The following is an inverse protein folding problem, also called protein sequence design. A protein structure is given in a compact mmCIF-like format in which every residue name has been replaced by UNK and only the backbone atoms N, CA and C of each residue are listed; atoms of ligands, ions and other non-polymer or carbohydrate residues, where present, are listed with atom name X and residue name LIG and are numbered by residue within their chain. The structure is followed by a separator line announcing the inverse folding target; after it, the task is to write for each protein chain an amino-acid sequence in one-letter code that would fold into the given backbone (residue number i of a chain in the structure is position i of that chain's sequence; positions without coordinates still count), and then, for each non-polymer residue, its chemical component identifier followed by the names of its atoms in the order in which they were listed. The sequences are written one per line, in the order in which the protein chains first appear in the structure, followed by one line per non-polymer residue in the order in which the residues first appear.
data_IF_843931808291
#
_entry.id   IF_843931808291
#
_cell.length_a   1.000
_cell.length_b   1.000
_cell.length_c   1.000
_cell.angle_alpha   90.00
_cell.angle_beta   90.00
_cell.angle_gamma   90.00
#
_symmetry.space_group_name_H-M   'P 1'
#
loop_
_entity.id
_entity.type
_entity.pdbx_description
1 polymer ?
#
# COMPACT_ATOMS: atom_id res chain seq x y z
N UNK A 1 -5.80 -15.23 -49.41
CA UNK A 1 -5.78 -13.90 -48.33
C UNK A 1 -4.90 -14.78 -47.11
N UNK A 2 -3.96 -14.04 -47.07
CA UNK A 2 -3.47 -14.54 -45.28
C UNK A 2 -3.58 -13.17 -44.63
N UNK A 3 -4.58 -13.59 -43.40
CA UNK A 3 -4.74 -12.90 -42.41
C UNK A 3 -3.34 -13.22 -41.76
N UNK A 4 -2.53 -11.57 -41.18
CA UNK A 4 -1.18 -11.57 -41.04
C UNK A 4 -1.83 -11.38 -39.11
N UNK A 5 -1.62 -12.26 -38.25
CA UNK A 5 -1.73 -11.88 -36.95
C UNK A 5 -0.83 -11.24 -36.29
N UNK A 6 -0.74 -9.76 -36.28
CA UNK A 6 0.49 -8.65 -35.43
C UNK A 6 0.18 -9.30 -34.23
N UNK A 7 1.30 -10.18 -34.28
CA UNK A 7 1.57 -10.62 -32.67
C UNK A 7 2.26 -9.41 -31.96
N UNK A 8 1.01 -8.68 -31.29
CA UNK A 8 1.94 -7.69 -30.27
C UNK A 8 2.56 -7.96 -29.27
N UNK A 9 4.06 -8.31 -29.43
CA UNK A 9 4.97 -8.51 -28.30
C UNK A 9 4.62 -8.44 -27.07
N UNK A 10 4.39 -9.65 -26.52
CA UNK A 10 3.85 -9.29 -24.96
C UNK A 10 4.98 -8.74 -24.02
N UNK A 11 4.98 -7.65 -23.72
CA UNK A 11 6.13 -6.57 -22.92
C UNK A 11 6.35 -7.42 -22.09
N UNK A 12 7.60 -7.87 -22.05
CA UNK A 12 8.18 -8.88 -20.82
C UNK A 12 8.45 -7.83 -19.17
N UNK A 13 7.33 -7.47 -18.68
CA UNK A 13 7.89 -6.61 -17.29
C UNK A 13 8.95 -7.50 -16.59
N UNK A 14 8.86 -8.91 -16.15
CA UNK A 14 9.89 -9.17 -15.48
C UNK A 14 11.52 -8.57 -15.81
N UNK A 15 11.54 -8.49 -16.58
CA UNK A 15 13.28 -7.64 -17.26
C UNK A 15 13.22 -6.48 -16.08
N UNK A 16 12.24 -5.72 -15.62
CA UNK A 16 12.31 -4.19 -15.13
C UNK A 16 12.42 -4.71 -13.31
N UNK A 17 11.97 -5.99 -12.72
CA UNK A 17 12.54 -6.29 -11.75
C UNK A 17 13.80 -7.33 -11.43
N UNK A 18 14.22 -8.02 -13.05
CA UNK A 18 15.64 -8.38 -12.82
C UNK A 18 17.08 -7.36 -12.45
N UNK A 19 16.33 -6.18 -13.20
CA UNK A 19 17.31 -5.26 -12.83
C UNK A 19 17.68 -4.56 -12.12
N UNK A 20 16.62 -4.96 -11.02
CA UNK A 20 16.41 -4.42 -9.67
C UNK A 20 17.00 -4.79 -9.04
N UNK A 21 17.75 -6.42 -9.36
CA UNK A 21 17.90 -7.71 -8.13
C UNK A 21 17.38 -7.69 -7.37
N UNK A 22 15.82 -7.53 -8.11
CA UNK A 22 15.03 -7.90 -7.35
C UNK A 22 13.73 -8.98 -7.98
N UNK A 23 12.71 -10.17 -6.74
CA UNK A 23 11.75 -10.74 -7.32
C UNK A 23 10.59 -9.97 -7.20
N UNK A 24 9.38 -10.20 -7.98
CA UNK A 24 8.13 -9.77 -7.64
C UNK A 24 6.96 -9.47 -8.19
N UNK A 25 6.03 -8.42 -8.15
CA UNK A 25 5.13 -8.39 -9.57
C UNK A 25 4.41 -6.97 -9.04
N UNK A 26 3.89 -6.52 -10.15
CA UNK A 26 2.83 -5.78 -10.38
C UNK A 26 1.38 -5.93 -10.67
N UNK A 27 0.03 -5.70 -9.59
CA UNK A 27 -0.96 -5.61 -10.39
C UNK A 27 -1.68 -4.41 -10.46
N UNK A 28 -2.35 -4.26 -11.42
CA UNK A 28 -2.98 -3.27 -12.25
C UNK A 28 -4.54 -3.25 -11.89
N UNK A 29 -5.45 -1.88 -12.50
CA UNK A 29 -6.89 -2.45 -12.59
C UNK A 29 -7.26 -0.75 -13.07
N UNK A 30 -7.60 -1.19 -14.66
CA UNK A 30 -8.31 -0.16 -15.42
C UNK A 30 -9.45 0.31 -15.22
N UNK A 31 -10.02 1.46 -13.91
CA UNK A 31 -11.52 0.99 -13.60
C UNK A 31 -12.27 1.68 -14.88
N UNK A 32 -12.25 2.74 -16.16
CA UNK A 32 -12.76 2.80 -17.47
C UNK A 32 -13.27 1.40 -17.63
N UNK A 33 -12.10 0.87 -18.18
CA UNK A 33 -12.38 -0.48 -18.81
C UNK A 33 -12.11 -1.94 -18.22
N UNK A 34 -12.74 -1.57 -16.38
CA UNK A 34 -12.89 -2.33 -15.73
C UNK A 34 -11.83 -4.00 -16.03
N UNK A 35 -10.79 -3.46 -16.41
CA UNK A 35 -9.74 -4.67 -16.94
C UNK A 35 -8.42 -4.71 -16.16
N UNK A 36 -8.40 -5.44 -15.27
CA UNK A 36 -7.08 -6.15 -14.64
C UNK A 36 -5.83 -6.55 -15.44
N UNK A 37 -4.87 -6.06 -15.29
CA UNK A 37 -3.12 -6.27 -15.76
C UNK A 37 -2.41 -7.07 -14.48
N UNK A 38 -1.67 -7.94 -15.01
CA UNK A 38 -0.47 -8.41 -14.32
C UNK A 38 0.23 -8.77 -14.77
N UNK A 39 1.70 -8.24 -14.16
CA UNK A 39 2.90 -8.64 -15.00
C UNK A 39 3.30 -10.35 -14.05
N UNK A 40 2.45 -10.91 -12.83
CA UNK A 40 3.10 -12.26 -12.35
C UNK A 40 1.15 -12.30 -11.94
N UNK A 41 -0.03 -13.53 -12.52
CA UNK A 41 -0.92 -13.32 -12.09
C UNK A 41 -1.32 -14.58 -10.70
N UNK A 42 -0.25 -15.45 -10.93
CA UNK A 42 0.02 -16.10 -9.43
C UNK A 42 0.37 -15.38 -8.19
N UNK A 43 1.56 -14.53 -8.85
CA UNK A 43 1.82 -13.83 -7.14
C UNK A 43 0.85 -12.30 -7.17
N UNK A 44 -0.16 -11.96 -7.93
CA UNK A 44 -1.04 -11.14 -7.51
C UNK A 44 -1.89 -11.69 -6.55
N UNK A 45 -1.95 -13.09 -6.12
CA UNK A 45 -3.24 -13.84 -5.05
C UNK A 45 -2.12 -14.22 -4.16
N UNK A 46 -0.90 -14.36 -3.63
CA UNK A 46 0.25 -14.42 -2.63
C UNK A 46 -0.51 -13.28 -1.81
N UNK A 47 -0.91 -13.68 -0.52
CA UNK A 47 -0.61 -12.88 0.59
C UNK A 47 0.75 -12.68 1.15
N UNK A 48 0.75 -11.73 1.66
CA UNK A 48 2.29 -10.94 2.55
C UNK A 48 1.42 -9.93 3.59
N UNK A 49 2.75 -9.89 4.52
CA UNK A 49 2.20 -8.55 5.39
C UNK A 49 1.77 -7.48 4.62
N UNK A 50 0.70 -6.46 5.03
CA UNK A 50 0.85 -5.28 3.88
C UNK A 50 2.02 -4.41 5.12
N UNK A 51 2.65 -4.16 5.93
CA UNK A 51 3.14 -3.42 6.57
C UNK A 51 2.65 -1.69 6.65
N UNK A 52 3.36 -1.05 6.21
CA UNK A 52 3.01 0.51 6.16
C UNK A 52 1.68 0.88 4.84
N UNK A 53 1.49 -0.03 4.40
CA UNK A 53 0.41 -0.05 3.24
C UNK A 53 -1.01 -0.07 4.04
N UNK A 54 -0.65 -0.46 5.48
CA UNK A 54 -1.88 -1.25 5.88
C UNK A 54 -2.46 0.41 6.94
N UNK A 55 -1.67 1.36 6.58
CA UNK A 55 -1.91 2.55 6.77
C UNK A 55 -2.97 3.23 6.56
N UNK A 56 -3.44 3.09 5.30
CA UNK A 56 -4.76 3.19 4.03
C UNK A 56 -6.13 3.58 4.87
N UNK A 57 -5.69 1.63 5.38
CA UNK A 57 -7.22 1.33 5.85
C UNK A 57 -7.25 1.74 7.77
N UNK A 58 -5.89 1.42 8.22
CA UNK A 58 -5.74 1.91 9.57
C UNK A 58 -6.17 3.47 9.54
N UNK A 59 -6.54 4.64 8.77
CA UNK A 59 -6.50 5.92 9.02
C UNK A 59 -7.93 6.24 9.07
N UNK A 60 -8.43 5.34 7.66
CA UNK A 60 -10.05 5.29 7.59
C UNK A 60 -10.93 4.71 8.99
N UNK A 61 -10.30 3.37 9.64
CA UNK A 61 -10.55 2.56 10.72
C UNK A 61 -10.56 4.18 11.50
N UNK A 62 -9.38 4.52 11.92
CA UNK A 62 -8.97 5.84 12.96
C UNK A 62 -10.29 7.07 13.08
N UNK A 63 -10.65 7.26 11.53
CA UNK A 63 -11.36 8.29 11.69
C UNK A 63 -12.74 7.84 11.76
N UNK A 64 -13.33 6.82 11.34
CA UNK A 64 -14.57 5.98 11.28
C UNK A 64 -15.14 5.97 12.94
N UNK A 65 -14.12 5.48 13.94
CA UNK A 65 -14.40 5.36 15.25
C UNK A 65 -13.99 6.12 15.54
N UNK A 66 -14.01 7.57 15.22
CA UNK A 66 -13.77 9.31 16.09
C UNK A 66 -12.14 8.94 16.93
N UNK A 67 -11.35 7.84 16.70
CA UNK A 67 -10.27 8.08 17.88
C UNK A 67 -9.38 8.92 17.19
N UNK A 68 -9.79 9.62 15.70
CA UNK A 68 -9.23 11.00 15.68
C UNK A 68 -9.86 11.75 14.44
N UNK A 69 -9.94 13.02 14.82
CA UNK A 69 -11.75 13.67 14.27
C UNK A 69 -10.92 13.88 12.60
N UNK A 70 -9.88 14.53 12.40
CA UNK A 70 -9.03 14.23 10.98
C UNK A 70 -7.76 14.33 11.18
N UNK A 71 -7.32 14.45 9.52
CA UNK A 71 -5.62 14.33 9.44
C UNK A 71 -4.93 15.45 10.45
N UNK A 72 -5.16 16.26 10.48
CA UNK A 72 -4.28 17.28 11.83
C UNK A 72 -4.32 16.95 13.11
N UNK A 73 -4.92 16.06 13.52
CA UNK A 73 -4.92 15.48 14.98
C UNK A 73 -3.66 15.17 15.43
N UNK A 74 -3.13 15.66 16.61
CA UNK A 74 -1.88 15.32 16.73
C UNK A 74 -1.67 13.97 17.90
N UNK A 75 -0.55 13.32 17.79
CA UNK A 75 -0.30 12.10 18.07
C UNK A 75 0.66 12.45 19.08
N UNK A 76 1.04 12.13 20.60
CA UNK A 76 1.87 12.62 21.34
C UNK A 76 2.69 11.54 21.20
N UNK A 77 3.98 11.87 20.98
CA UNK A 77 5.21 10.96 21.38
C UNK A 77 5.71 10.29 22.81
N UNK A 78 5.20 9.10 22.57
CA UNK A 78 5.09 7.77 23.82
C UNK A 78 6.64 7.28 24.43
N UNK A 79 7.71 8.23 23.72
CA UNK A 79 8.80 8.54 24.55
C UNK A 79 10.28 7.31 24.45
N UNK A 80 9.30 6.35 23.50
CA UNK A 80 9.96 4.70 23.20
C UNK A 80 9.89 4.20 21.84
N UNK A 81 10.03 3.05 21.14
CA UNK A 81 10.18 2.30 20.08
C UNK A 81 10.91 1.16 19.75
N UNK A 82 10.27 -0.13 19.52
CA UNK A 82 11.43 -0.84 19.03
C UNK A 82 12.18 -0.44 18.06
N UNK A 83 13.46 0.07 18.49
CA UNK A 83 14.26 0.19 17.03
C UNK A 83 15.31 -0.78 16.47
N UNK A 84 14.63 -2.14 17.04
CA UNK A 84 15.60 -3.19 16.85
C UNK A 84 14.20 -3.40 15.41
N UNK A 85 13.26 -3.71 15.61
CA UNK A 85 11.79 -4.42 14.85
C UNK A 85 11.92 -3.11 13.58
N UNK A 86 11.95 -2.04 14.20
CA UNK A 86 11.51 -0.53 13.35
C UNK A 86 12.55 0.06 12.64
N UNK A 87 13.76 -0.43 13.24
CA UNK A 87 15.40 1.20 12.70
C UNK A 87 15.20 1.94 13.46
N UNK A 88 16.17 2.46 14.00
CA UNK A 88 16.37 3.56 14.42
C UNK A 88 16.40 5.10 13.27
N UNK A 89 15.26 5.70 14.68
CA UNK A 89 14.68 6.82 12.88
C UNK A 89 14.12 8.33 13.38
N UNK A 90 15.37 8.55 14.44
CA UNK A 90 15.24 9.88 15.52
C UNK A 90 14.05 10.97 15.21
N UNK A 91 14.33 11.40 13.85
CA UNK A 91 13.68 12.39 12.94
C UNK A 91 12.36 12.47 13.07
N UNK A 92 11.81 10.65 13.26
CA UNK A 92 10.35 10.69 13.46
C UNK A 92 9.53 10.98 15.11
N UNK A 93 10.73 10.76 16.20
CA UNK A 93 10.57 10.39 17.60
C UNK A 93 10.00 12.40 17.86
N UNK A 94 9.13 12.36 17.46
CA UNK A 94 8.15 13.58 18.63
C UNK A 94 7.46 13.22 17.86
N UNK A 95 5.90 14.34 18.50
CA UNK A 95 4.76 14.71 18.45
C UNK A 95 4.83 15.32 17.02
N UNK A 96 3.73 14.36 16.52
CA UNK A 96 3.13 14.54 15.01
C UNK A 96 2.16 14.51 15.17
N UNK A 97 1.14 15.22 13.66
CA UNK A 97 -0.14 15.02 13.26
C UNK A 97 -0.13 13.62 12.29
N UNK A 98 -1.18 13.18 12.45
CA UNK A 98 -1.72 12.07 11.75
C UNK A 98 -1.07 11.90 10.56
N UNK A 99 -1.29 13.53 9.35
CA UNK A 99 -1.00 13.36 7.86
C UNK A 99 0.83 13.37 8.25
N UNK A 100 1.79 14.32 9.12
CA UNK A 100 2.93 13.66 9.03
C UNK A 100 3.30 12.17 8.98
N UNK A 101 2.74 11.72 10.11
CA UNK A 101 2.78 9.86 10.61
C UNK A 101 2.35 9.49 9.23
N UNK A 102 1.86 9.36 8.41
CA UNK A 102 1.51 8.99 7.23
C UNK A 102 2.43 8.95 6.11
N UNK A 103 3.05 10.68 5.98
CA UNK A 103 3.60 10.92 4.71
C UNK A 103 5.37 10.38 5.09
N UNK A 104 5.70 10.38 6.34
CA UNK A 104 7.14 9.83 6.60
C UNK A 104 6.69 8.17 6.80
N UNK A 105 5.60 7.87 7.13
CA UNK A 105 5.78 6.31 7.77
C UNK A 105 6.07 6.40 9.01
N UNK A 106 5.69 7.11 9.81
CA UNK A 106 5.88 6.70 11.26
C UNK A 106 5.08 5.79 12.13
N UNK A 107 5.90 4.36 12.23
CA UNK A 107 4.81 3.19 12.78
C UNK A 107 4.27 3.85 13.70
N UNK A 108 5.15 4.07 14.78
CA UNK A 108 4.61 4.15 16.19
C UNK A 108 3.07 5.11 16.37
N UNK A 109 3.48 6.24 15.77
CA UNK A 109 1.58 6.52 15.47
C UNK A 109 0.74 5.79 15.50
N UNK A 110 0.64 5.11 14.54
CA UNK A 110 -0.36 4.00 13.80
C UNK A 110 -0.29 3.14 14.72
N UNK A 111 0.39 2.57 15.71
CA UNK A 111 0.01 1.66 16.61
C UNK A 111 -0.48 2.05 17.48
N UNK A 112 0.14 3.69 18.03
CA UNK A 112 -1.21 4.26 19.31
C UNK A 112 -2.44 4.57 19.12
N UNK A 113 -2.33 4.96 17.05
CA UNK A 113 -4.09 4.64 16.90
C UNK A 113 -4.81 3.42 17.20
N UNK A 114 -3.42 2.41 16.88
CA UNK A 114 -4.33 1.16 16.76
C UNK A 114 -4.93 0.56 18.51
N UNK A 115 -4.39 0.68 19.16
CA UNK A 115 -4.17 0.63 20.86
C UNK A 115 -5.67 1.39 21.27
N UNK A 116 -6.51 2.81 20.49
CA UNK A 116 -7.16 3.31 20.68
C UNK A 116 -8.34 2.82 19.83
N UNK A 117 -8.48 2.01 18.87
CA UNK A 117 -9.62 1.77 18.01
C UNK A 117 -9.72 0.19 18.43
N UNK A 118 -8.62 -0.98 19.03
CA UNK A 118 -8.91 -1.96 19.25
C UNK A 118 -9.31 -2.99 18.61
N UNK A 119 -8.79 -4.38 18.78
CA UNK A 119 -8.93 -5.68 18.34
C UNK A 119 -10.53 -5.92 17.59
N UNK A 120 -11.47 -5.52 18.25
CA UNK A 120 -13.22 -6.08 18.00
C UNK A 120 -13.41 -4.56 16.83
N UNK A 121 -12.75 -4.09 16.78
CA UNK A 121 -13.49 -2.56 15.77
C UNK A 121 -12.64 -3.40 14.19
N UNK A 122 -10.94 -3.47 14.59
CA UNK A 122 -9.96 -4.01 13.26
C UNK A 122 -10.88 -5.18 12.46
N UNK A 123 -11.46 -5.97 13.77
CA UNK A 123 -12.05 -7.09 13.08
C UNK A 123 -13.10 -6.79 11.92
N UNK A 124 -14.06 -6.11 12.50
CA UNK A 124 -15.22 -5.52 12.36
C UNK A 124 -14.94 -5.04 10.75
N UNK A 125 -14.38 -3.94 11.02
CA UNK A 125 -13.94 -2.87 9.24
C UNK A 125 -12.87 -3.71 8.13
N UNK A 126 -12.14 -4.47 8.83
CA UNK A 126 -11.56 -5.43 8.35
C UNK A 126 -12.35 -6.42 7.24
N UNK A 127 -13.38 -6.95 7.96
CA UNK A 127 -14.29 -8.18 7.50
C UNK A 127 -15.56 -7.44 6.57
N UNK A 128 -15.99 -5.90 7.08
CA UNK A 128 -16.85 -5.37 6.17
C UNK A 128 -16.16 -5.17 4.53
N UNK A 129 -14.97 -4.65 5.02
CA UNK A 129 -14.32 -4.13 3.55
C UNK A 129 -13.93 -5.15 2.75
N UNK A 130 -13.87 -6.54 3.75
CA UNK A 130 -13.05 -7.46 2.43
C UNK A 130 -11.56 -7.32 2.59
N UNK A 131 -10.82 -6.80 3.53
CA UNK A 131 -9.55 -6.68 3.58
C UNK A 131 -8.57 -7.41 4.38
N UNK A 132 -7.48 -7.92 3.51
CA UNK A 132 -6.75 -9.22 3.64
C UNK A 132 -7.30 -10.55 4.34
N UNK A 133 -6.27 -11.33 4.91
CA UNK A 133 -7.26 -12.72 5.82
C UNK A 133 -8.03 -12.90 6.91
N UNK A 134 -7.94 -11.50 7.41
CA UNK A 134 -8.28 -11.45 8.57
C UNK A 134 -7.87 -12.29 10.24
N UNK A 135 -6.49 -12.64 9.66
CA UNK A 135 -5.53 -12.93 10.51
C UNK A 135 -5.71 -11.96 11.86
N UNK A 136 -5.90 -11.93 12.77
CA UNK A 136 -5.77 -10.84 14.00
C UNK A 136 -4.96 -11.89 15.37
N UNK A 137 -4.30 -13.02 15.12
CA UNK A 137 -3.74 -14.20 16.14
C UNK A 137 -2.74 -13.46 16.74
N UNK A 138 -2.16 -12.55 15.96
CA UNK A 138 -0.80 -11.96 16.37
C UNK A 138 -1.37 -10.82 17.98
N UNK A 139 -0.73 -11.22 18.98
CA UNK A 139 -1.33 -10.15 20.39
C UNK A 139 -0.73 -9.03 20.47
N UNK A 140 0.70 -8.51 19.44
CA UNK A 140 0.69 -6.95 19.86
C UNK A 140 -0.29 -5.93 18.64
N UNK A 141 -0.26 -4.55 19.20
CA UNK A 141 -0.80 -3.84 18.37
C UNK A 141 -0.60 -3.68 16.97
N UNK A 142 0.44 -4.08 16.64
CA UNK A 142 0.96 -3.93 15.36
C UNK A 142 1.24 -5.71 13.83
N UNK A 143 -0.20 -6.26 14.28
CA UNK A 143 -0.71 -7.51 13.08
C UNK A 143 -0.15 -7.38 12.39
N UNK A 144 0.03 -6.28 11.66
CA UNK A 144 -0.04 -6.41 10.06
C UNK A 144 1.21 -6.05 9.77
N UNK A 145 2.18 -6.22 10.58
CA UNK A 145 3.69 -6.10 10.21
C UNK A 145 4.46 -7.33 10.54
N UNK A 146 4.14 -7.71 11.70
CA UNK A 146 4.70 -9.24 12.56
C UNK A 146 3.69 -10.61 12.57
N UNK A 147 2.76 -10.27 12.54
CA UNK A 147 1.70 -11.37 12.34
C UNK A 147 1.19 -12.11 10.96
N UNK A 148 0.10 -13.30 11.17
CA UNK A 148 -0.06 -13.51 10.17
C UNK A 148 -1.18 -13.22 9.18
N UNK A 149 -1.45 -11.79 9.79
CA UNK A 149 -2.10 -11.11 8.67
C UNK A 149 -1.57 -10.68 7.36
N UNK A 150 -2.60 -10.93 6.52
CA UNK A 150 -1.75 -11.38 4.94
C UNK A 150 -2.84 -10.06 4.27
N UNK A 151 -2.12 -9.44 2.74
CA UNK A 151 -3.19 -9.45 2.34
C UNK A 151 -2.14 -9.14 0.51
N UNK A 152 -3.08 -9.49 -0.36
CA UNK A 152 -2.80 -9.87 -1.70
C UNK A 152 -2.19 -8.59 -2.30
N UNK A 153 -1.39 -8.40 -3.63
CA UNK A 153 -1.84 -7.31 -4.83
C UNK A 153 -2.83 -6.84 -5.46
N UNK A 154 -3.51 -8.21 -5.22
CA UNK A 154 -5.22 -8.02 -6.03
C UNK A 154 -6.27 -7.60 -4.83
N UNK A 155 -5.74 -7.73 -3.14
CA UNK A 155 -7.00 -7.53 -3.00
C UNK A 155 -6.48 -5.93 -2.53
N UNK A 156 -5.30 -5.58 -2.25
CA UNK A 156 -4.80 -3.95 -1.84
C UNK A 156 -5.53 -2.90 -2.95
N UNK A 157 -5.31 -3.54 -4.15
CA UNK A 157 -6.03 -2.88 -5.64
C UNK A 157 -7.33 -3.25 -5.53
N UNK A 158 -8.43 -4.00 -5.34
CA UNK A 158 -10.07 -3.97 -5.12
C UNK A 158 -10.30 -3.13 -4.23
N UNK A 159 -9.79 -3.15 -2.78
CA UNK A 159 -9.76 -2.26 -1.46
C UNK A 159 -9.98 -0.85 -2.17
N UNK A 160 -8.52 -0.55 -2.51
CA UNK A 160 -8.73 1.00 -3.25
C UNK A 160 -9.66 1.42 -4.19
N UNK A 161 -9.74 0.38 -4.71
CA UNK A 161 -11.34 0.73 -5.82
C UNK A 161 -12.36 1.32 -5.50
N UNK A 162 -12.55 0.28 -4.22
CA UNK A 162 -13.71 -0.03 -3.41
C UNK A 162 -14.18 1.45 -2.69
N UNK A 163 -12.83 1.78 -1.87
CA UNK A 163 -12.77 3.45 -1.45
C UNK A 163 -12.80 4.29 -2.44
N UNK A 164 -12.50 4.36 -3.72
CA UNK A 164 -12.32 5.38 -4.77
C UNK A 164 -13.71 5.39 -5.09
N UNK A 165 -14.66 4.39 -4.92
CA UNK A 165 -15.86 4.39 -5.94
C UNK A 165 -16.67 4.51 -4.69
N UNK A 166 -16.52 4.74 -3.50
CA UNK A 166 -17.19 5.02 -2.20
C UNK A 166 -18.29 3.66 -1.85
N UNK A 167 -17.98 2.53 -2.26
CA UNK A 167 -18.25 0.75 -1.82
C UNK A 167 -17.86 0.88 -0.61
N UNK A 168 -16.65 1.19 0.03
CA UNK A 168 -15.88 0.61 1.18
C UNK A 168 -17.29 1.44 2.37
N UNK A 169 -17.20 0.33 3.56
CA UNK A 169 -17.75 1.08 4.87
C UNK A 169 -17.44 1.96 5.86
N UNK A 170 -17.07 3.13 5.00
CA UNK A 170 -16.63 4.41 5.56
C UNK A 170 -17.06 5.42 4.97
N UNK A 171 -17.18 6.68 5.59
CA UNK A 171 -18.37 7.74 5.51
C UNK A 171 -17.39 8.23 4.16
N UNK A 172 -18.03 9.05 3.30
CA UNK A 172 -17.86 10.22 2.28
C UNK A 172 -16.81 10.96 2.92
N UNK A 173 -16.63 11.83 4.29
CA UNK A 173 -16.25 12.68 4.85
C UNK A 173 -14.76 11.70 5.12
N UNK A 174 -14.58 10.44 5.62
CA UNK A 174 -13.33 10.25 5.56
C UNK A 174 -12.59 9.85 4.52
N UNK A 175 -13.22 8.85 3.47
CA UNK A 175 -12.92 9.13 2.28
C UNK A 175 -11.98 9.96 1.96
N UNK A 176 -12.30 11.28 1.52
CA UNK A 176 -11.80 12.45 1.03
C UNK A 176 -10.74 12.93 1.81
N UNK A 177 -10.87 13.06 3.33
CA UNK A 177 -9.74 12.83 4.18
C UNK A 177 -8.44 12.05 4.13
N UNK A 178 -8.45 10.87 3.51
CA UNK A 178 -7.55 10.07 2.86
C UNK A 178 -7.27 10.18 1.93
N UNK A 179 -7.91 10.84 0.71
CA UNK A 179 -7.74 10.58 -0.42
C UNK A 179 -6.85 11.54 -0.68
N UNK A 180 -6.49 13.17 0.44
CA UNK A 180 -5.86 14.14 0.74
C UNK A 180 -4.66 13.59 1.10
N UNK A 181 -4.54 12.67 2.16
CA UNK A 181 -3.34 12.56 2.79
C UNK A 181 -2.53 11.19 1.52
N UNK A 182 -2.81 10.65 0.98
CA UNK A 182 -2.47 9.72 0.17
C UNK A 182 -1.80 10.66 -1.20
N UNK A 183 -2.34 11.92 -1.64
CA UNK A 183 -1.09 12.57 -2.27
C UNK A 183 -0.05 12.54 -2.41
N UNK A 184 0.91 11.71 -3.28
CA UNK A 184 2.59 11.93 -3.23
C UNK A 184 2.97 12.59 -4.45
N UNK A 185 2.35 12.75 -5.58
CA UNK A 185 3.02 13.82 -6.89
C UNK A 185 1.55 14.46 -7.13
N UNK A 186 1.30 15.17 -7.64
CA UNK A 186 0.70 16.32 -8.51
C UNK A 186 1.72 16.67 -9.89
N UNK A 187 0.76 16.96 -10.67
CA UNK A 187 1.09 17.32 -12.10
C UNK A 187 0.36 18.01 -12.80
N UNK A 188 0.21 18.35 -14.39
CA UNK A 188 -0.42 18.73 -15.06
C UNK A 188 -1.59 17.92 -15.29
N UNK A 189 -0.82 16.48 -15.79
CA UNK A 189 -1.83 15.70 -16.51
C UNK A 189 -2.57 14.53 -15.36
N UNK A 190 -1.51 14.41 -14.42
CA UNK A 190 -2.32 13.26 -13.27
C UNK A 190 -1.73 13.53 -11.85
N UNK A 191 -2.91 13.08 -11.18
CA UNK A 191 -2.70 13.28 -9.28
C UNK A 191 -2.21 11.82 -9.37
N UNK A 192 -1.33 10.98 -8.94
CA UNK A 192 -1.05 10.03 -7.89
C UNK A 192 -1.02 9.54 -6.42
N UNK A 193 -2.15 8.90 -6.09
CA UNK A 193 -2.15 8.56 -4.37
C UNK A 193 -1.57 7.76 -4.21
N UNK A 194 -0.41 7.52 -3.06
CA UNK A 194 0.14 5.95 -2.67
C UNK A 194 0.30 6.32 -1.39
N UNK A 195 0.49 5.14 -0.78
CA UNK A 195 1.59 4.50 0.24
C UNK A 195 2.62 3.44 -0.12
N UNK A 196 3.70 3.73 0.73
CA UNK A 196 4.71 2.16 0.59
C UNK A 196 4.59 1.97 1.75
N UNK A 197 5.65 0.29 1.53
CA UNK A 197 5.09 -0.38 2.71
C UNK A 197 6.66 -1.04 2.73
N UNK A 198 7.34 -1.47 4.14
CA UNK A 198 8.23 -2.60 4.17
C UNK A 198 8.21 -3.29 5.41
N UNK A 199 8.50 -4.95 4.85
CA UNK A 199 8.27 -5.55 6.07
C UNK A 199 9.43 -6.48 5.90
N UNK A 200 10.10 -7.37 7.15
CA UNK A 200 10.99 -8.56 6.70
C UNK A 200 10.29 -9.93 7.37
N UNK A 201 10.21 -10.50 6.54
CA UNK A 201 9.59 -12.40 6.98
C UNK A 201 10.58 -13.25 6.69
N UNK A 202 10.91 -14.49 7.31
CA UNK A 202 11.77 -14.79 6.49
C UNK A 202 12.74 -15.35 6.35
N UNK A 203 13.71 -14.54 6.38
CA UNK A 203 14.91 -13.68 5.96
C UNK A 203 15.18 -12.84 4.67
N UNK A 204 13.99 -12.57 4.36
CA UNK A 204 13.46 -11.70 2.96
C UNK A 204 12.79 -10.43 3.57
N UNK A 205 13.36 -9.30 2.64
CA UNK A 205 12.69 -7.79 2.88
C UNK A 205 11.71 -7.89 1.60
N UNK A 206 10.48 -7.34 2.06
CA UNK A 206 9.47 -7.55 0.89
C UNK A 206 8.52 -5.79 0.97
N UNK A 207 9.05 -5.31 -0.16
CA UNK A 207 8.69 -3.92 -0.29
C UNK A 207 7.35 -3.83 -1.03
N UNK A 208 6.91 -2.66 -0.68
CA UNK A 208 5.16 -2.64 -1.38
C UNK A 208 5.13 -1.24 -1.89
N UNK A 209 4.72 -0.60 -3.10
CA UNK A 209 4.07 0.64 -3.54
C UNK A 209 2.41 0.30 -3.51
N UNK A 210 1.70 1.02 -3.72
CA UNK A 210 0.21 0.84 -3.31
C UNK A 210 -0.07 1.82 -3.83
N UNK A 211 -1.45 2.34 -4.37
CA UNK A 211 -2.16 3.79 -5.25
C UNK A 211 -2.60 3.48 -5.78
N UNK A 212 -3.07 5.12 -6.67
CA UNK A 212 -3.53 4.78 -7.67
C UNK A 212 -3.09 6.18 -8.70
N UNK A 213 -3.95 6.24 -9.83
CA UNK A 213 -3.65 7.63 -10.67
C UNK A 213 -4.15 7.78 -11.72
N UNK A 214 -4.81 9.15 -10.69
CA UNK A 214 -6.52 9.65 -11.46
C UNK A 214 -5.34 11.01 -12.33
N UNK A 215 -6.18 10.41 -13.58
CA UNK A 215 -5.99 11.66 -14.74
C UNK A 215 -7.51 11.86 -15.86
N UNK A 216 -7.46 12.99 -16.46
CA UNK A 216 -8.27 12.95 -17.50
C UNK A 216 -8.59 11.78 -18.11
N UNK A 217 -10.05 11.37 -17.98
CA UNK A 217 -10.64 9.98 -18.60
C UNK A 217 -10.39 8.83 -17.96
N UNK A 218 -9.96 8.55 -16.27
CA UNK A 218 -9.69 7.52 -15.86
C UNK A 218 -9.01 7.20 -14.76
N UNK A 219 -8.86 6.09 -13.63
CA UNK A 219 -8.10 6.02 -12.90
C UNK A 219 -7.78 5.01 -13.01
N UNK A 220 -6.23 4.62 -12.18
CA UNK A 220 -5.66 3.35 -12.42
C UNK A 220 -5.22 3.03 -11.16
N UNK A 221 -5.45 1.92 -10.48
CA UNK A 221 -5.18 1.20 -9.22
C UNK A 221 -3.73 0.41 -9.32
N UNK A 222 -3.14 0.52 -8.77
CA UNK A 222 -1.61 -0.41 -8.82
C UNK A 222 -1.42 -1.11 -7.48
N UNK A 223 -0.72 -1.98 -7.34
CA UNK A 223 -0.12 -2.61 -6.17
C UNK A 223 1.40 -3.53 -6.90
N UNK A 224 2.37 -2.74 -6.42
CA UNK A 224 3.54 -3.39 -6.55
C UNK A 224 4.12 -3.89 -5.49
N UNK A 225 4.77 -5.40 -5.36
CA UNK A 225 5.35 -6.13 -4.57
C UNK A 225 6.59 -6.66 -4.77
N UNK A 226 7.72 -6.06 -4.14
CA UNK A 226 8.93 -6.64 -4.23
C UNK A 226 9.44 -7.57 -3.60
N UNK A 227 10.37 -8.36 -3.66
CA UNK A 227 11.10 -9.36 -2.69
C UNK A 227 12.57 -9.33 -3.37
N UNK A 228 13.42 -9.57 -2.00
CA UNK A 228 15.38 -10.01 -1.91
C UNK A 228 15.26 -10.87 -0.79
N UNK A 229 16.41 -11.48 -0.92
CA UNK A 229 16.90 -11.91 0.22
C UNK A 229 17.43 -11.07 1.54
N UNK A 230 17.27 -10.98 2.47
CA UNK A 230 17.96 -9.95 3.62
C UNK A 230 19.43 -9.32 3.49
N UNK A 231 19.62 -11.06 3.05
CA UNK A 231 21.84 -10.62 2.95
C UNK A 231 21.84 -10.36 1.80
N UNK A 232 20.97 -10.33 0.58
CA UNK A 232 21.39 -9.47 -0.64
C UNK A 232 21.42 -8.11 -0.55
N UNK A 233 22.47 -7.06 -0.81
CA UNK A 233 22.68 -5.56 -0.76
C UNK A 233 22.67 -5.24 -1.72
N UNK A 234 21.13 -4.55 -1.57
CA UNK A 234 20.57 -3.63 -2.43
C UNK A 234 20.04 -2.46 -1.84
N UNK A 235 20.51 -1.56 -2.06
CA UNK A 235 20.95 -0.33 -1.60
C UNK A 235 19.33 0.99 -1.96
N UNK A 236 19.14 0.39 -3.18
CA UNK A 236 17.70 0.90 -3.81
C UNK A 236 16.74 0.75 -3.98
N UNK A 237 16.56 -0.97 -3.06
CA UNK A 237 15.30 -1.77 -2.58
C UNK A 237 14.17 -1.04 -2.13
N UNK A 238 14.41 0.02 -1.71
CA UNK A 238 13.17 0.89 -1.18
C UNK A 238 12.61 2.31 -2.90
N UNK A 239 13.60 2.32 -3.35
CA UNK A 239 13.31 3.28 -4.59
C UNK A 239 13.01 2.43 -6.04
N UNK A 240 13.42 0.69 -6.13
CA UNK A 240 13.18 0.04 -7.03
C UNK A 240 11.50 -0.05 -6.97
N UNK A 241 10.69 -0.45 -6.39
CA UNK A 241 9.48 -0.74 -6.16
C UNK A 241 8.59 0.61 -6.58
N UNK A 242 9.08 2.04 -6.61
CA UNK A 242 8.35 2.94 -7.49
C UNK A 242 8.71 2.75 -8.85
N UNK A 243 10.49 2.87 -9.14
CA UNK A 243 10.70 3.01 -10.59
C UNK A 243 10.16 2.19 -11.50
N UNK A 244 9.76 0.41 -10.67
CA UNK A 244 9.58 -0.50 -11.58
C UNK A 244 8.13 -0.03 -12.06
N UNK A 245 7.27 0.23 -11.44
CA UNK A 245 5.71 0.89 -11.39
C UNK A 245 5.66 2.00 -12.18
N UNK A 246 6.21 3.01 -12.15
CA UNK A 246 6.09 4.25 -12.89
C UNK A 246 6.88 3.40 -14.07
N UNK A 247 7.54 2.60 -14.68
CA UNK A 247 8.33 2.37 -15.88
C UNK A 247 7.53 1.79 -16.78
N UNK A 248 6.55 0.51 -16.02
CA UNK A 248 5.46 -0.09 -16.38
C UNK A 248 3.99 0.82 -16.44
N UNK A 249 3.54 1.77 -16.13
CA UNK A 249 2.53 2.53 -16.10
C UNK A 249 3.07 3.68 -17.18
N UNK A 250 4.14 4.01 -17.31
CA UNK A 250 4.38 4.77 -18.70
C UNK A 250 4.39 3.98 -19.98
N UNK A 251 4.71 2.57 -20.03
CA UNK A 251 4.97 1.96 -21.05
C UNK A 251 3.20 1.23 -21.47
N UNK A 252 2.37 1.23 -20.47
CA UNK A 252 1.26 1.21 -20.70
C UNK A 252 0.51 2.15 -21.20
N UNK A 253 1.00 3.85 -21.39
CA UNK A 253 0.57 5.12 -21.86
C UNK A 253 -0.37 5.59 -20.37
N UNK A 254 -0.24 5.55 -18.95
CA UNK A 254 -1.21 5.63 -17.87
C UNK A 254 -0.74 7.11 -17.23
N UNK A 255 1.04 7.19 -17.08
CA UNK A 255 2.02 7.84 -16.99
C UNK A 255 2.51 8.42 -18.21
#
# INVERSE_FOLDING_TARGET
MFCALSTFGQTDFQTLFHRCNVSGSTTIFDLRNKRWIFTDSLDALRETQPASTFKVINLLIALETGVIKDENDTVKWVGHTDTVLYGYRPEIYKDMTVKQAFEVSAGWVFIELAKKIGRERYKHFLGLSGYGNGDLSHREDDFWNFGAFGVSPKNQVQFLVDVFEGKAPFSKRNIETLKRVMITETTTAAVIRSKTGWTRVEGKDIGWWVGYVERKGGAFFFATRITKERAAINPRFGQCRKDITKTILRQLHIL
#
